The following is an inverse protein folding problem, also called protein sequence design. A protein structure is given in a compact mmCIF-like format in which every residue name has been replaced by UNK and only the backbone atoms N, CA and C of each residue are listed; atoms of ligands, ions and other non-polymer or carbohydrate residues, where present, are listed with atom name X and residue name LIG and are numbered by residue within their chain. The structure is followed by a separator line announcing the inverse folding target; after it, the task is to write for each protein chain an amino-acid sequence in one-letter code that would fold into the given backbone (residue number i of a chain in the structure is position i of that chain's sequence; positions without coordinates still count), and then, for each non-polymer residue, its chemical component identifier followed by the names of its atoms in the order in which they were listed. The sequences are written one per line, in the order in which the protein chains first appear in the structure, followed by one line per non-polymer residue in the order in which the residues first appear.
data_IF_762933021452
#
_entry.id   IF_762933021452
#
_cell.length_a   1.000
_cell.length_b   1.000
_cell.length_c   1.000
_cell.angle_alpha   90.00
_cell.angle_beta   90.00
_cell.angle_gamma   90.00
#
_symmetry.space_group_name_H-M   'P 1'
#
loop_
_entity.id
_entity.type
_entity.pdbx_description
1 polymer ?
#
# COMPACT_ATOMS: atom_id res chain seq x y z
N UNK A 1 16.01 15.57 5.43
CA UNK A 1 15.96 13.90 5.12
C UNK A 1 14.71 13.85 3.79
N UNK A 2 14.83 14.52 3.56
CA UNK A 2 13.80 13.84 2.01
C UNK A 2 14.20 12.86 1.87
N UNK A 3 12.83 12.41 1.13
CA UNK A 3 12.95 10.77 0.51
C UNK A 3 13.27 9.73 1.89
N UNK A 4 13.08 9.76 2.89
CA UNK A 4 13.68 8.82 4.08
C UNK A 4 12.09 7.68 4.06
N UNK A 5 10.80 8.86 4.20
CA UNK A 5 9.77 8.07 3.99
C UNK A 5 9.51 6.81 2.67
N UNK A 6 9.57 7.77 1.53
CA UNK A 6 9.41 6.59 0.55
C UNK A 6 10.86 5.26 0.44
N UNK A 7 11.60 5.89 0.93
CA UNK A 7 12.78 4.39 0.97
C UNK A 7 12.55 3.62 2.29
N UNK A 8 11.73 3.73 3.17
CA UNK A 8 11.09 2.69 4.27
C UNK A 8 9.96 2.37 3.54
N UNK A 9 9.58 2.58 2.90
CA UNK A 9 8.14 2.50 2.40
C UNK A 9 8.43 0.91 1.00
N UNK A 10 9.17 1.53 0.13
CA UNK A 10 9.43 0.63 -0.74
C UNK A 10 10.62 -0.64 -0.41
N UNK A 11 11.68 0.03 0.89
CA UNK A 11 12.48 -1.15 1.43
C UNK A 11 11.39 -2.55 1.86
N UNK A 12 10.34 -1.72 2.97
CA UNK A 12 8.91 -2.34 3.49
C UNK A 12 8.51 -3.32 2.58
N UNK A 13 7.88 -2.62 1.25
CA UNK A 13 7.09 -3.73 -0.36
C UNK A 13 8.44 -4.42 -0.75
N UNK A 14 9.39 -4.41 -0.55
CA UNK A 14 9.90 -5.49 -1.02
C UNK A 14 10.52 -6.89 -0.08
N UNK A 15 10.75 -6.27 1.01
CA UNK A 15 10.72 -7.42 2.60
C UNK A 15 9.22 -7.74 2.40
N UNK A 16 8.12 -7.45 1.94
CA UNK A 16 6.88 -8.46 1.69
C UNK A 16 7.13 -9.10 0.46
N UNK A 17 7.85 -8.64 -0.86
CA UNK A 17 7.69 -9.28 -1.98
C UNK A 17 8.38 -10.57 -1.41
N UNK A 18 9.69 -10.59 -0.80
CA UNK A 18 10.88 -11.78 -0.32
C UNK A 18 9.55 -12.55 0.48
N UNK A 19 9.02 -12.38 1.54
CA UNK A 19 7.81 -12.98 2.40
C UNK A 19 7.14 -13.77 0.79
N UNK A 20 6.33 -12.92 0.37
CA UNK A 20 5.08 -13.75 -0.83
C UNK A 20 5.69 -14.79 -1.30
N UNK A 21 7.64 -14.20 -2.22
CA UNK A 21 7.97 -15.49 -2.90
C UNK A 21 8.20 -16.43 -2.04
N UNK A 22 8.81 -16.55 -0.61
CA UNK A 22 9.09 -17.27 0.05
C UNK A 22 7.93 -18.46 0.73
N UNK A 23 7.62 -17.90 0.69
CA UNK A 23 6.05 -18.94 1.71
C UNK A 23 4.74 -19.02 0.36
N UNK A 24 4.88 -18.39 -1.15
CA UNK A 24 3.77 -18.25 -1.65
C UNK A 24 2.73 -18.04 -1.58
N UNK A 25 2.37 -16.66 -1.04
CA UNK A 25 0.79 -16.61 -0.01
C UNK A 25 0.00 -15.79 -1.14
N UNK A 26 0.08 -14.81 -1.74
CA UNK A 26 -0.82 -13.40 -2.59
C UNK A 26 -0.38 -14.23 -4.04
N UNK A 27 0.62 -13.01 -4.57
CA UNK A 27 0.73 -12.93 -5.85
C UNK A 27 1.86 -14.19 -6.26
N UNK A 28 2.41 -14.42 -5.75
CA UNK A 28 2.95 -15.87 -5.66
C UNK A 28 1.72 -17.11 -5.90
N UNK A 29 0.82 -17.10 -5.03
CA UNK A 29 0.13 -17.58 -5.46
C UNK A 29 -1.24 -17.96 -6.32
N UNK A 30 -1.60 -16.71 -6.69
CA UNK A 30 -2.33 -16.26 -8.32
C UNK A 30 -2.18 -15.25 -7.89
N UNK A 31 -1.62 -14.55 -9.15
CA UNK A 31 -1.00 -13.23 -9.38
C UNK A 31 -1.96 -12.70 -10.04
N UNK A 32 -3.15 -13.08 -10.54
CA UNK A 32 -4.41 -12.71 -11.44
C UNK A 32 -5.26 -11.86 -10.11
N UNK A 33 -5.66 -12.68 -9.14
CA UNK A 33 -6.75 -12.90 -8.51
C UNK A 33 -6.16 -11.72 -7.11
N UNK A 34 -4.58 -11.86 -7.22
CA UNK A 34 -3.91 -10.86 -6.40
C UNK A 34 -3.91 -9.09 -6.94
N UNK A 35 -3.44 -9.36 -8.13
CA UNK A 35 -3.64 -8.21 -9.04
C UNK A 35 -4.97 -7.70 -8.82
N UNK A 36 -6.07 -7.96 -9.30
CA UNK A 36 -7.14 -7.34 -9.29
C UNK A 36 -7.72 -7.34 -8.12
N UNK A 37 -7.30 -7.71 -6.57
CA UNK A 37 -7.82 -7.47 -5.43
C UNK A 37 -7.03 -6.24 -5.19
N UNK A 38 -5.63 -6.55 -5.50
CA UNK A 38 -5.05 -4.79 -4.72
C UNK A 38 -5.51 -3.51 -5.29
N UNK A 39 -5.76 -4.30 -6.74
CA UNK A 39 -6.02 -2.55 -7.96
C UNK A 39 -7.31 -2.24 -7.53
N UNK A 40 -8.66 -2.93 -7.21
CA UNK A 40 -10.04 -2.60 -6.34
C UNK A 40 -9.93 -2.13 -5.27
N UNK A 41 -9.27 -2.92 -3.92
CA UNK A 41 -9.05 -1.97 -2.76
C UNK A 41 -8.01 -0.85 -2.75
N UNK A 42 -7.06 -0.93 -3.70
CA UNK A 42 -6.42 0.51 -3.71
C UNK A 42 -7.40 1.75 -4.34
N UNK A 43 -7.82 1.51 -5.30
CA UNK A 43 -8.94 2.16 -6.33
C UNK A 43 -9.93 2.64 -5.33
N UNK A 44 -10.45 2.21 -4.19
CA UNK A 44 -11.54 2.07 -3.95
C UNK A 44 -10.67 3.28 -2.66
N UNK A 45 -9.69 3.48 -1.91
CA UNK A 45 -8.95 3.75 -1.25
C UNK A 45 -8.73 5.44 -2.11
N UNK A 46 -8.35 5.41 -3.02
CA UNK A 46 -7.86 6.07 -3.96
C UNK A 46 -9.38 7.21 -4.26
N UNK A 47 -10.51 6.46 -4.29
CA UNK A 47 -11.39 7.40 -4.71
C UNK A 47 -11.99 7.63 -3.17
N UNK A 48 -11.92 7.22 -1.85
CA UNK A 48 -12.26 7.78 -0.24
C UNK A 48 -11.48 8.55 -0.11
N UNK A 49 -10.05 8.85 -0.38
CA UNK A 49 -9.33 9.87 -0.07
C UNK A 49 -9.39 10.99 -1.04
N UNK A 50 -9.81 11.06 -2.48
CA UNK A 50 -10.13 12.13 -2.78
C UNK A 50 -11.68 12.91 -2.43
N UNK A 51 -12.62 11.84 -2.01
CA UNK A 51 -13.38 12.34 -1.41
C UNK A 51 -13.38 13.53 -0.03
N UNK A 52 -12.63 12.66 0.67
CA UNK A 52 -12.03 13.76 1.85
C UNK A 52 -11.55 14.38 1.46
N UNK A 53 -10.51 14.34 1.21
CA UNK A 53 -9.56 16.05 0.49
C UNK A 53 -10.60 16.96 -0.30
N UNK A 54 -11.98 16.39 -1.04
CA UNK A 54 -13.08 17.22 -1.96
C UNK A 54 -13.83 18.11 -0.55
N UNK A 55 -14.16 17.00 0.80
CA UNK A 55 -14.64 17.47 1.82
C UNK A 55 -14.10 18.30 2.37
N UNK A 56 -12.70 18.71 1.98
CA UNK A 56 -11.43 19.36 3.53
C UNK A 56 -11.63 18.70 4.73
N UNK A 57 -11.61 17.59 4.72
CA UNK A 57 -11.50 16.38 5.70
C UNK A 57 -10.09 15.72 5.57
N UNK A 58 -9.42 15.60 4.68
CA UNK A 58 -7.80 15.21 4.56
C UNK A 58 -7.28 16.84 4.46
N UNK A 59 -6.13 16.43 5.02
CA UNK A 59 -5.04 17.54 4.99
C UNK A 59 -3.54 17.10 4.79
N UNK A 60 -2.86 17.45 3.96
CA UNK A 60 -1.39 17.19 4.12
C UNK A 60 -1.02 17.79 5.34
N UNK A 61 0.02 17.11 6.63
CA UNK A 61 0.76 17.32 7.29
C UNK A 61 1.94 18.38 6.80
N UNK A 62 3.13 19.14 7.24
CA UNK A 62 3.76 19.48 7.11
C UNK A 62 5.09 18.48 7.67
N UNK A 63 5.32 17.60 6.89
CA UNK A 63 6.30 16.46 7.24
C UNK A 63 7.71 17.00 6.26
N UNK A 64 8.86 17.15 7.08
CA UNK A 64 9.92 17.29 6.38
C UNK A 64 10.55 16.00 6.19
N UNK A 65 9.85 14.64 5.75
CA UNK A 65 10.58 13.67 5.37
C UNK A 65 9.75 13.43 4.49
N UNK A 66 9.14 13.87 3.55
CA UNK A 66 8.27 13.84 2.41
C UNK A 66 9.19 14.19 1.34
N UNK A 67 8.70 13.16 0.05
CA UNK A 67 9.62 13.88 -1.28
C UNK A 67 9.03 15.12 -1.36
N UNK A 68 8.33 15.72 -1.09
CA UNK A 68 7.72 16.87 -1.76
C UNK A 68 6.66 16.81 -3.00
N UNK A 69 6.65 15.74 -3.73
CA UNK A 69 5.84 15.56 -4.96
C UNK A 69 4.76 15.31 -4.68
N UNK A 70 3.32 15.98 -5.36
CA UNK A 70 1.95 16.05 -5.09
C UNK A 70 1.74 15.32 -6.40
N UNK A 71 1.23 14.61 -6.28
CA UNK A 71 0.24 13.90 -7.28
C UNK A 71 -0.82 14.80 -7.83
N UNK A 72 -1.74 14.88 -6.74
CA UNK A 72 -2.98 15.81 -6.84
C UNK A 72 -2.84 17.21 -5.39
N UNK A 73 -3.82 18.00 -5.42
CA UNK A 73 -4.02 18.85 -4.05
C UNK A 73 -4.34 18.11 -3.11
N UNK A 74 -3.32 18.37 -2.05
CA UNK A 74 -3.22 17.31 -0.92
C UNK A 74 -2.73 16.33 -0.83
N UNK A 75 -2.05 15.49 -1.83
CA UNK A 75 -1.90 14.05 -2.35
C UNK A 75 -0.52 13.97 -2.47
N UNK A 76 0.31 13.48 -1.52
CA UNK A 76 1.58 13.19 -1.49
C UNK A 76 2.04 12.00 -2.82
N UNK A 77 2.69 11.86 -3.58
CA UNK A 77 3.35 10.38 -4.15
C UNK A 77 3.19 9.35 -2.95
N UNK A 78 4.00 9.46 -2.21
CA UNK A 78 4.11 8.18 -0.96
C UNK A 78 2.73 7.54 -0.71
N UNK A 79 1.27 8.51 -0.90
CA UNK A 79 0.14 7.69 -0.78
C UNK A 79 -0.45 6.68 -1.21
N UNK A 80 -0.53 6.43 -2.70
CA UNK A 80 -0.90 5.55 -3.52
C UNK A 80 -0.03 4.25 -3.25
N UNK A 81 1.19 4.36 -3.17
CA UNK A 81 2.63 3.60 -2.81
C UNK A 81 2.37 3.22 -1.20
N UNK A 82 1.65 3.73 -0.09
CA UNK A 82 1.43 3.66 1.14
C UNK A 82 -0.01 2.69 1.03
N UNK A 83 -1.40 2.97 0.45
CA UNK A 83 -1.99 2.35 0.23
C UNK A 83 -1.91 1.15 -0.51
N UNK A 84 -0.85 0.92 -1.94
CA UNK A 84 -0.45 -0.60 -2.26
C UNK A 84 0.05 -1.25 -0.81
N UNK A 85 0.53 -0.90 -0.10
CA UNK A 85 1.11 -1.19 0.86
C UNK A 85 0.61 -2.15 1.75
N UNK A 86 -0.39 -1.39 2.23
CA UNK A 86 -1.38 -1.66 3.31
C UNK A 86 -2.35 -2.94 3.09
N UNK A 87 -2.47 -2.81 1.26
CA UNK A 87 -3.13 -3.79 1.09
C UNK A 87 -2.61 -4.98 0.86
N UNK A 88 -1.37 -5.12 0.26
CA UNK A 88 -0.17 -6.47 0.31
C UNK A 88 -0.08 -6.77 1.41
N UNK A 89 0.17 -5.60 2.27
CA UNK A 89 0.25 -6.36 3.87
C UNK A 89 -1.22 -7.22 4.43
N UNK A 90 -1.99 -6.88 4.09
CA UNK A 90 -3.25 -7.32 4.49
C UNK A 90 -3.09 -8.83 4.07
N UNK A 91 -2.92 -8.68 2.16
CA UNK A 91 -3.13 -10.03 1.44
C UNK A 91 -2.37 -11.60 1.91
N UNK A 92 -0.47 -10.50 2.21
CA UNK A 92 0.31 -11.59 2.98
C UNK A 92 -0.37 -11.88 4.54
N UNK A 93 -0.44 -11.17 5.20
CA UNK A 93 -0.83 -11.30 6.67
C UNK A 93 -2.42 -12.50 6.37
N UNK A 94 -3.10 -12.41 5.63
CA UNK A 94 -4.48 -13.01 5.76
C UNK A 94 -4.26 -14.46 5.06
N UNK A 95 -3.11 -14.52 4.04
CA UNK A 95 -2.59 -16.01 3.31
C UNK A 95 -2.04 -16.55 3.91
N UNK A 96 -0.57 -15.90 4.97
CA UNK A 96 -0.35 -16.67 6.23
C UNK A 96 -1.08 -17.33 7.21
N UNK A 97 -1.91 -16.67 7.63
CA UNK A 97 -2.95 -16.81 8.70
C UNK A 97 -3.91 -18.41 8.14
N UNK A 98 -4.18 -17.91 6.97
CA UNK A 98 -5.11 -19.09 6.55
C UNK A 98 -3.52 -20.32 6.00
N UNK A 99 -2.32 -20.43 5.70
CA UNK A 99 -1.69 -21.17 6.09
C UNK A 99 -1.33 -22.09 7.28
N UNK A 100 -1.73 -21.12 8.28
CA UNK A 100 -0.73 -21.74 9.33
C UNK A 100 -1.74 -21.96 10.19
N UNK A 101 -3.37 -21.63 10.28
CA UNK A 101 -4.62 -22.34 10.87
C UNK A 101 -5.49 -23.00 10.61
N UNK A 102 -5.20 -23.41 8.73
CA UNK A 102 -6.10 -24.17 7.74
C UNK A 102 -5.64 -25.36 8.31
N UNK A 103 -6.26 -26.06 8.46
CA UNK A 103 -6.23 -28.31 8.33
C UNK A 103 -5.72 -28.78 7.22
#
# INVERSE_FOLDING_TARGET
MAFAYLTFLLLSIVCMVLCDWRFTLAFFADARRAALLSAAVVALFLLWDALGIATGTFFRGDSPFMTGVELAPEMPLEEPIFLFFLTYLTLNVTSGARKVVGP
#
